data_IF_822735774439
#
_entry.id   IF_822735774439
#
_cell.length_a   1.000
_cell.length_b   1.000
_cell.length_c   1.000
_cell.angle_alpha   90.00
_cell.angle_beta   90.00
_cell.angle_gamma   90.00
#
_symmetry.space_group_name_H-M   'P 1'
#
loop_
_entity.id
_entity.type
_entity.pdbx_description
1 polymer ?
#
# COMPACT_ATOMS: atom_id res chain seq x y z
N UNK A 1 25.09 25.49 27.85
CA UNK A 1 24.23 24.07 28.04
C UNK A 1 23.70 24.71 26.28
N UNK A 2 23.68 23.85 25.33
CA UNK A 2 23.22 23.86 24.54
C UNK A 2 21.95 23.19 24.50
N UNK A 3 20.55 23.76 23.94
CA UNK A 3 19.35 23.07 24.73
C UNK A 3 19.18 21.62 23.24
N UNK A 4 18.64 21.03 23.81
CA UNK A 4 18.63 19.65 23.14
C UNK A 4 17.16 19.59 22.93
N UNK A 5 16.98 19.82 21.38
CA UNK A 5 15.96 19.96 20.66
C UNK A 5 15.24 18.48 20.54
N UNK A 6 14.32 18.21 21.90
CA UNK A 6 13.78 17.07 21.60
C UNK A 6 12.02 17.62 21.19
N UNK A 7 11.57 17.34 20.07
CA UNK A 7 10.12 17.43 19.70
C UNK A 7 9.61 16.16 19.29
N UNK A 8 8.51 16.04 19.96
CA UNK A 8 6.99 15.06 19.70
C UNK A 8 5.91 15.72 19.03
N UNK A 9 5.93 14.93 18.51
CA UNK A 9 4.59 15.04 17.35
C UNK A 9 3.69 13.87 17.02
N UNK A 10 2.76 13.67 18.00
CA UNK A 10 1.59 13.38 18.02
C UNK A 10 0.15 13.74 16.67
N UNK A 11 0.02 12.60 15.98
CA UNK A 11 -1.17 12.80 15.20
C UNK A 11 -2.17 11.67 15.24
N UNK A 12 -3.42 12.43 14.98
CA UNK A 12 -4.56 10.91 14.64
C UNK A 12 -5.66 11.45 13.68
N UNK A 13 -5.94 10.74 12.68
CA UNK A 13 -6.61 11.66 11.41
C UNK A 13 -7.60 10.47 11.12
N UNK A 14 -8.75 10.85 11.11
CA UNK A 14 -9.67 9.91 10.51
C UNK A 14 -10.63 10.30 9.51
N UNK A 15 -10.31 9.83 8.46
CA UNK A 15 -10.84 10.44 7.17
C UNK A 15 -12.15 8.69 7.18
N UNK A 16 -13.50 9.50 6.77
CA UNK A 16 -14.14 8.66 6.31
C UNK A 16 -14.64 9.55 4.77
N UNK A 17 -15.68 8.34 3.86
CA UNK A 17 -16.04 8.97 2.56
C UNK A 17 -16.98 7.63 2.55
N UNK A 18 -18.14 8.42 2.17
CA UNK A 18 -19.58 7.71 2.01
C UNK A 18 -20.20 8.29 0.65
N UNK A 19 -20.32 6.87 -0.06
CA UNK A 19 -20.78 6.99 -1.55
C UNK A 19 -21.79 6.38 -1.74
N UNK A 20 -23.05 6.76 -2.26
CA UNK A 20 -24.41 6.40 -2.44
C UNK A 20 -25.12 6.53 -3.95
N UNK A 21 -24.66 5.31 -4.73
CA UNK A 21 -24.84 5.79 -6.24
C UNK A 21 -26.40 4.91 -6.47
N UNK A 22 -27.03 5.52 -7.02
CA UNK A 22 -28.36 4.62 -7.23
C UNK A 22 -28.63 4.80 -9.04
N UNK A 23 -28.72 4.17 -9.95
CA UNK A 23 -29.29 4.03 -11.61
C UNK A 23 -30.30 3.76 -11.57
N UNK A 24 -31.24 4.29 -12.06
CA UNK A 24 -32.56 3.79 -12.93
C UNK A 24 -32.28 3.93 -14.01
N UNK A 25 -33.34 2.48 -14.56
CA UNK A 25 -33.42 2.08 -15.99
C UNK A 25 -34.99 1.86 -16.13
N UNK A 26 -35.55 3.33 -16.82
CA UNK A 26 -36.95 3.15 -17.19
C UNK A 26 -37.00 2.04 -18.00
N UNK A 27 -38.47 2.06 -18.26
CA UNK A 27 -39.03 0.80 -19.74
C UNK A 27 -38.89 1.49 -21.17
N UNK A 28 -37.95 2.46 -21.20
CA UNK A 28 -37.74 3.15 -22.54
C UNK A 28 -35.73 2.61 -22.59
N UNK A 29 -35.31 1.92 -22.00
CA UNK A 29 -33.94 1.30 -21.51
C UNK A 29 -34.18 -0.12 -22.16
N UNK A 30 -32.80 -0.78 -22.26
CA UNK A 30 -33.07 -2.36 -22.97
C UNK A 30 -33.19 -2.93 -21.39
N UNK A 31 -32.42 -2.67 -20.53
CA UNK A 31 -32.46 -3.27 -19.13
C UNK A 31 -33.69 -3.09 -18.72
N UNK A 32 -33.80 -1.46 -18.45
CA UNK A 32 -35.83 -1.64 -17.72
C UNK A 32 -37.05 -2.31 -18.35
N UNK A 33 -36.69 -2.53 -19.41
CA UNK A 33 -37.75 -3.08 -20.20
C UNK A 33 -37.97 -4.36 -19.09
N UNK A 34 -36.70 -5.27 -20.35
CA UNK A 34 -36.50 -6.75 -19.55
C UNK A 34 -36.85 -7.14 -18.05
N UNK A 35 -36.37 -5.76 -17.10
CA UNK A 35 -36.99 -6.27 -15.92
C UNK A 35 -38.54 -5.59 -15.33
N UNK A 36 -39.20 -4.96 -16.13
CA UNK A 36 -40.33 -3.94 -16.06
C UNK A 36 -39.71 -2.85 -14.61
N UNK A 37 -38.90 -2.23 -15.09
CA UNK A 37 -38.20 -1.19 -14.36
C UNK A 37 -36.36 -2.03 -13.81
N UNK A 38 -35.57 -1.37 -13.68
CA UNK A 38 -34.56 -1.57 -13.11
C UNK A 38 -33.75 -0.88 -12.04
N UNK A 39 -33.61 -1.01 -10.93
CA UNK A 39 -32.94 0.15 -9.88
C UNK A 39 -32.07 -0.69 -9.27
N UNK A 40 -30.67 -0.19 -9.38
CA UNK A 40 -29.32 -0.39 -8.53
C UNK A 40 -29.28 0.57 -7.85
N UNK A 41 -29.17 0.39 -6.47
CA UNK A 41 -28.24 1.18 -5.43
C UNK A 41 -27.01 0.85 -5.34
N UNK A 42 -26.27 1.20 -5.04
CA UNK A 42 -24.88 0.77 -4.19
C UNK A 42 -24.67 2.01 -3.38
N UNK A 43 -24.25 1.36 -2.19
CA UNK A 43 -23.68 2.35 -0.80
C UNK A 43 -22.24 1.89 -0.08
N UNK A 44 -21.19 2.76 -0.86
CA UNK A 44 -20.13 2.24 -0.58
C UNK A 44 -19.97 3.29 0.98
N UNK A 45 -18.93 2.78 2.17
CA UNK A 45 -18.41 3.18 3.08
C UNK A 45 -16.97 3.22 3.36
N UNK A 46 -16.52 3.96 3.29
CA UNK A 46 -14.80 4.29 3.58
C UNK A 46 -14.54 4.67 4.69
N UNK A 47 -13.93 4.14 5.59
CA UNK A 47 -13.36 4.76 6.88
C UNK A 47 -11.86 4.36 7.20
N UNK A 48 -11.09 5.39 7.39
CA UNK A 48 -9.51 5.50 7.75
C UNK A 48 -9.12 5.91 9.08
N UNK A 49 -8.37 4.89 10.20
CA UNK A 49 -7.85 5.82 10.72
C UNK A 49 -6.78 5.58 11.37
N UNK A 50 -5.65 6.65 11.61
CA UNK A 50 -4.17 6.81 11.60
C UNK A 50 -3.50 7.32 12.94
N UNK A 51 -3.22 6.39 13.52
CA UNK A 51 -2.55 7.15 14.55
C UNK A 51 -1.22 7.67 14.39
N UNK A 52 -0.60 8.80 14.50
CA UNK A 52 0.96 8.44 14.29
C UNK A 52 1.80 8.94 14.99
N UNK A 53 3.15 8.93 16.07
CA UNK A 53 3.62 9.21 17.02
C UNK A 53 5.47 9.01 16.70
N UNK A 54 5.58 10.57 16.45
CA UNK A 54 6.86 10.41 16.19
C UNK A 54 8.18 11.11 17.01
N UNK A 55 9.03 10.71 17.92
CA UNK A 55 10.13 11.42 18.89
C UNK A 55 11.34 11.84 17.78
N UNK A 56 11.69 12.98 17.55
CA UNK A 56 12.93 13.18 17.03
C UNK A 56 13.57 13.90 18.24
N UNK A 57 14.95 13.53 18.31
CA UNK A 57 16.14 14.00 18.87
C UNK A 57 16.95 14.53 18.53
N UNK A 58 17.81 15.55 18.48
CA UNK A 58 18.69 16.24 17.67
C UNK A 58 19.54 16.72 19.36
N UNK A 59 21.13 16.91 18.54
CA UNK A 59 22.29 16.64 19.69
C UNK A 59 23.62 17.25 18.51
N UNK A 60 24.54 17.97 19.53
CA UNK A 60 25.77 18.48 18.72
C UNK A 60 26.93 17.22 19.23
N UNK A 61 27.40 16.41 18.33
CA UNK A 61 28.77 15.55 18.81
C UNK A 61 30.01 16.43 19.42
N UNK A 62 30.06 17.63 20.20
CA UNK A 62 30.62 18.43 20.89
C UNK A 62 31.08 19.52 19.52
N UNK A 63 32.37 19.03 19.05
CA UNK A 63 32.88 20.14 17.51
C UNK A 63 32.90 19.03 16.42
N UNK A 64 32.71 18.10 16.59
CA UNK A 64 32.99 17.11 15.59
C UNK A 64 31.98 16.98 14.93
N UNK A 65 30.61 16.79 15.59
CA UNK A 65 29.28 17.08 14.30
C UNK A 65 28.18 17.15 15.07
N UNK A 66 26.78 16.56 14.24
CA UNK A 66 25.52 16.40 14.91
C UNK A 66 24.81 15.01 14.66
N UNK A 67 24.11 14.72 15.58
CA UNK A 67 23.09 13.48 15.80
C UNK A 67 22.00 14.03 15.40
N UNK A 68 21.07 13.06 14.38
CA UNK A 68 19.68 13.45 14.65
C UNK A 68 18.90 11.88 14.72
N UNK A 69 18.37 11.55 15.90
CA UNK A 69 18.24 10.37 16.13
C UNK A 69 16.13 10.28 15.97
N UNK A 70 15.34 9.40 14.92
CA UNK A 70 13.97 9.51 14.97
C UNK A 70 13.46 8.19 15.47
N UNK A 71 12.81 8.07 16.41
CA UNK A 71 11.79 6.92 16.59
C UNK A 71 10.26 6.91 15.96
N UNK A 72 9.38 6.39 15.47
CA UNK A 72 8.05 6.54 15.40
C UNK A 72 7.46 5.30 15.59
N UNK A 73 5.96 5.49 15.52
CA UNK A 73 5.06 4.09 15.32
C UNK A 73 3.98 4.87 14.75
N UNK A 74 3.29 4.26 13.88
CA UNK A 74 2.31 4.30 13.17
C UNK A 74 1.52 3.05 13.09
N UNK A 75 0.06 3.13 13.48
CA UNK A 75 -0.90 2.46 13.17
C UNK A 75 -2.54 2.89 12.42
N UNK A 76 -2.26 2.07 11.32
CA UNK A 76 -3.55 2.41 10.41
C UNK A 76 -4.58 1.05 10.82
N UNK A 77 -5.39 1.31 10.52
CA UNK A 77 -7.53 0.67 10.64
C UNK A 77 -7.91 1.50 9.28
N UNK A 78 -8.23 0.62 8.26
CA UNK A 78 -8.99 0.79 7.27
C UNK A 78 -9.99 -0.06 6.78
N UNK A 79 -11.18 0.54 7.04
CA UNK A 79 -12.48 -0.10 6.57
C UNK A 79 -13.38 0.09 5.66
N UNK A 80 -13.35 -1.12 4.25
CA UNK A 80 -14.44 -0.51 3.60
C UNK A 80 -15.28 -1.67 3.52
N UNK A 81 -16.73 -0.87 3.33
CA UNK A 81 -17.80 -1.50 2.70
C UNK A 81 -18.07 -1.15 1.61
N UNK A 82 -19.25 -2.05 0.93
CA UNK A 82 -19.90 -2.07 -0.41
C UNK A 82 -21.10 -3.06 0.06
N UNK A 83 -22.01 -2.28 0.10
CA UNK A 83 -23.33 -2.79 -0.08
C UNK A 83 -24.02 -2.54 -1.68
N UNK A 84 -24.90 -3.86 -1.88
CA UNK A 84 -25.57 -3.51 -3.62
C UNK A 84 -26.78 -3.90 -3.06
N UNK A 85 -27.44 -3.45 -3.96
CA UNK A 85 -29.44 -4.05 -3.96
C UNK A 85 -30.12 -3.13 -5.30
N UNK A 86 -30.83 -4.21 -5.83
CA UNK A 86 -31.01 -4.13 -6.84
C UNK A 86 -32.76 -4.64 -6.97
N UNK A 87 -33.76 -3.96 -7.34
CA UNK A 87 -35.10 -3.60 -8.10
C UNK A 87 -35.28 -3.96 -9.09
N UNK A 88 -36.61 -4.98 -9.10
CA UNK A 88 -36.86 -5.08 -10.23
C UNK A 88 -38.59 -5.54 -10.72
N UNK A 89 -39.30 -5.68 -11.34
CA UNK A 89 -40.41 -5.79 -11.67
C UNK A 89 -41.28 -4.60 -10.72
N UNK A 90 -41.20 -3.27 -11.14
CA UNK A 90 -41.51 -1.67 -10.73
C UNK A 90 -43.37 -2.04 -10.72
N UNK A 91 -44.34 -1.65 -10.17
CA UNK A 91 -45.29 -1.45 -10.46
C UNK A 91 -45.67 0.18 -10.23
N UNK A 92 -44.83 1.16 -10.13
CA UNK A 92 -45.01 2.39 -10.21
C UNK A 92 -43.39 3.13 -10.96
N UNK A 93 -43.88 3.46 -11.22
CA UNK A 93 -42.26 3.89 -12.15
C UNK A 93 -42.00 5.44 -11.87
N UNK A 94 -43.07 6.84 -11.53
CA UNK A 94 -43.27 7.73 -11.09
C UNK A 94 -41.69 8.54 -9.58
N UNK A 95 -41.28 6.89 -8.91
CA UNK A 95 -40.31 7.69 -8.05
C UNK A 95 -39.45 7.39 -8.32
N UNK A 96 -39.04 6.76 -9.64
CA UNK A 96 -37.30 6.50 -9.74
C UNK A 96 -36.26 6.01 -9.07
N UNK A 97 -35.09 6.74 -9.24
CA UNK A 97 -34.48 6.05 -8.18
C UNK A 97 -34.64 6.51 -6.80
N UNK A 98 -35.70 7.15 -6.21
CA UNK A 98 -36.05 6.66 -4.86
C UNK A 98 -37.26 5.62 -4.87
N UNK A 99 -37.75 4.83 -5.37
CA UNK A 99 -39.01 3.81 -5.62
C UNK A 99 -38.64 2.56 -5.52
N UNK A 100 -37.14 2.24 -4.91
CA UNK A 100 -36.74 1.14 -4.49
C UNK A 100 -38.10 -0.15 -3.47
N UNK A 101 -39.08 0.59 -2.53
CA UNK A 101 -39.95 0.42 -1.83
C UNK A 101 -41.49 -0.39 -2.91
N UNK A 102 -40.76 0.19 -4.05
CA UNK A 102 -42.02 -0.39 -5.45
C UNK A 102 -41.46 -1.33 -6.14
N UNK A 103 -40.74 -2.37 -5.69
CA UNK A 103 -39.69 -3.09 -6.51
C UNK A 103 -40.78 -4.75 -6.20
N UNK A 104 -41.26 -4.86 -6.79
CA UNK A 104 -41.39 -6.85 -6.63
C UNK A 104 -40.53 -7.58 -6.20
N UNK A 105 -39.22 -7.57 -7.19
CA UNK A 105 -38.44 -8.59 -6.65
C UNK A 105 -37.28 -7.51 -6.06
N UNK A 106 -36.77 -7.85 -5.19
CA UNK A 106 -35.63 -6.84 -4.26
C UNK A 106 -34.32 -8.21 -3.96
N UNK A 107 -33.12 -7.71 -4.45
CA UNK A 107 -32.05 -9.01 -4.71
C UNK A 107 -31.40 -8.60 -4.12
N UNK A 108 -30.82 -8.35 -3.17
CA UNK A 108 -29.31 -8.19 -2.18
C UNK A 108 -28.19 -8.89 -2.60
N UNK A 109 -27.19 -8.43 -2.81
CA UNK A 109 -25.54 -8.91 -2.88
C UNK A 109 -25.31 -9.08 -1.82
N UNK A 110 -24.16 -10.02 -1.72
CA UNK A 110 -23.65 -10.04 -0.37
C UNK A 110 -22.47 -9.09 -0.45
N UNK A 111 -22.36 -7.96 0.65
CA UNK A 111 -21.71 -6.97 0.97
C UNK A 111 -20.41 -7.41 0.52
N UNK A 112 -19.52 -6.39 0.03
CA UNK A 112 -18.22 -6.46 0.01
C UNK A 112 -17.45 -5.80 0.73
N UNK A 113 -16.84 -6.60 2.05
CA UNK A 113 -15.98 -6.32 3.36
C UNK A 113 -14.96 -6.04 3.10
N UNK A 114 -13.62 -5.49 3.20
CA UNK A 114 -12.53 -5.53 3.30
C UNK A 114 -11.29 -4.25 4.19
N UNK A 115 -11.51 -5.17 5.27
CA UNK A 115 -10.90 -4.55 6.75
C UNK A 115 -9.39 -5.37 6.67
N UNK A 116 -8.48 -4.07 7.02
CA UNK A 116 -7.48 -4.04 7.35
C UNK A 116 -6.49 -3.12 8.39
N UNK A 117 -5.83 -3.96 9.12
CA UNK A 117 -4.61 -3.12 9.80
C UNK A 117 -3.18 -3.21 9.51
N UNK A 118 -2.72 -2.02 10.04
CA UNK A 118 -0.83 -1.75 9.83
C UNK A 118 -0.96 -1.28 10.97
N UNK A 119 0.36 -1.90 11.90
CA UNK A 119 1.31 -1.36 12.66
C UNK A 119 2.73 -1.07 11.98
N UNK A 120 2.98 -0.21 12.44
CA UNK A 120 4.68 -0.18 11.72
C UNK A 120 5.46 0.70 12.86
N UNK A 121 6.83 0.44 12.98
CA UNK A 121 7.61 1.00 13.70
C UNK A 121 8.66 1.71 12.90
N UNK A 122 9.32 2.64 13.26
CA UNK A 122 10.62 3.32 12.10
C UNK A 122 11.71 3.84 13.54
N UNK A 123 12.55 3.31 13.07
CA UNK A 123 13.85 4.06 13.87
C UNK A 123 14.59 4.65 12.69
N UNK A 124 15.35 5.81 13.03
CA UNK A 124 16.43 6.75 11.65
C UNK A 124 17.26 7.23 12.84
N UNK A 125 18.60 7.24 12.01
CA UNK A 125 19.85 8.07 13.08
C UNK A 125 20.13 8.78 11.42
N UNK A 126 20.54 9.64 11.74
CA UNK A 126 21.07 10.61 10.67
C UNK A 126 22.46 11.22 11.44
N UNK A 127 23.88 10.85 11.07
CA UNK A 127 25.53 11.60 11.72
C UNK A 127 25.59 12.21 10.08
N UNK A 128 26.21 13.13 10.78
CA UNK A 128 26.71 14.31 10.59
C UNK A 128 28.53 14.63 10.78
N UNK A 129 29.45 14.17 10.70
CA UNK A 129 31.04 14.05 11.02
C UNK A 129 31.39 14.97 10.23
N UNK A 130 32.18 16.30 11.19
CA UNK A 130 33.26 17.19 10.26
C UNK A 130 32.58 17.78 9.37
N UNK A 131 31.60 18.31 8.82
CA UNK A 131 30.74 18.16 7.82
C UNK A 131 30.94 17.43 6.16
N UNK A 132 32.13 16.28 6.53
CA UNK A 132 32.42 15.69 5.48
C UNK A 132 32.04 14.33 5.39
N UNK A 133 31.60 14.07 6.19
CA UNK A 133 30.96 12.42 6.00
C UNK A 133 29.37 12.45 6.44
N UNK A 134 28.40 12.10 5.84
CA UNK A 134 27.33 12.31 6.00
C UNK A 134 26.29 10.57 5.90
N UNK A 135 25.93 10.43 7.50
CA UNK A 135 25.69 8.59 7.43
C UNK A 135 24.15 8.79 7.79
N UNK A 136 23.74 7.98 7.22
CA UNK A 136 21.97 7.92 7.54
C UNK A 136 21.72 6.29 8.22
N UNK A 137 21.29 5.59 8.82
CA UNK A 137 20.44 4.63 8.63
C UNK A 137 19.36 4.43 9.40
N UNK A 138 18.46 3.55 8.65
CA UNK A 138 16.87 3.25 9.30
C UNK A 138 16.64 2.04 9.27
N UNK A 139 15.23 1.87 9.73
CA UNK A 139 14.72 0.45 10.09
C UNK A 139 13.26 0.51 9.99
N UNK A 140 12.75 0.14 9.52
CA UNK A 140 10.94 0.23 9.39
C UNK A 140 10.87 -1.49 9.48
N UNK A 141 9.65 -1.59 10.47
CA UNK A 141 9.05 -3.21 10.66
C UNK A 141 7.56 -2.37 10.66
N UNK A 142 6.90 -3.31 9.49
CA UNK A 142 5.61 -3.37 9.45
C UNK A 142 5.15 -4.67 9.04
N UNK A 143 3.96 -4.51 10.43
CA UNK A 143 2.80 -5.31 10.23
C UNK A 143 1.44 -5.25 10.02
N UNK A 144 1.14 -6.25 8.79
CA UNK A 144 0.10 -6.14 8.15
C UNK A 144 -0.99 -7.39 8.69
N UNK A 145 -2.23 -7.17 8.98
CA UNK A 145 -3.68 -8.14 8.89
C UNK A 145 -3.40 -8.82 7.63
N UNK A 146 -3.53 -8.31 6.48
CA UNK A 146 -3.64 -8.90 5.13
C UNK A 146 -2.81 -10.58 4.85
N UNK A 147 -1.61 -10.53 5.58
CA UNK A 147 -0.86 -11.47 5.99
C UNK A 147 -1.39 -12.61 7.14
N UNK A 148 -0.77 -13.90 6.42
CA UNK A 148 -1.00 -14.63 8.04
C UNK A 148 -0.09 -14.75 8.83
N UNK A 149 -0.47 -15.02 10.50
CA UNK A 149 0.27 -14.97 11.76
C UNK A 149 1.50 -15.00 11.58
N UNK A 150 1.97 -16.01 10.69
CA UNK A 150 3.80 -15.98 10.47
C UNK A 150 4.44 -14.82 9.60
N UNK A 151 3.60 -14.47 8.91
CA UNK A 151 4.61 -13.58 7.38
C UNK A 151 3.91 -11.89 7.84
N UNK A 152 3.02 -11.85 8.96
CA UNK A 152 2.29 -10.14 9.43
C UNK A 152 3.70 -9.30 9.03
N UNK A 153 4.90 -9.63 9.50
CA UNK A 153 5.42 -8.55 9.78
C UNK A 153 7.25 -8.81 8.66
N UNK A 154 7.32 -7.60 7.92
CA UNK A 154 7.85 -7.04 7.11
C UNK A 154 8.97 -6.20 7.74
N UNK A 155 10.66 -6.47 7.47
CA UNK A 155 11.86 -5.82 8.13
C UNK A 155 12.25 -4.86 6.32
N UNK A 156 12.03 -3.75 6.63
CA UNK A 156 12.83 -2.95 5.36
C UNK A 156 13.91 -2.08 5.75
N UNK A 157 15.56 -2.70 5.94
CA UNK A 157 16.27 -1.72 6.30
C UNK A 157 16.94 -0.58 5.08
N UNK A 158 17.67 0.44 5.75
CA UNK A 158 17.92 1.41 4.49
C UNK A 158 19.24 2.11 5.51
N UNK A 159 20.10 2.21 4.39
CA UNK A 159 21.72 3.22 5.04
C UNK A 159 22.31 3.87 3.38
N UNK A 160 22.69 4.84 4.28
CA UNK A 160 23.68 5.68 2.97
C UNK A 160 24.77 6.51 3.53
N UNK A 161 25.29 6.60 2.68
CA UNK A 161 26.98 7.55 3.29
C UNK A 161 27.14 8.20 1.98
N UNK A 162 27.22 9.25 2.48
CA UNK A 162 27.51 10.20 1.62
C UNK A 162 28.86 10.95 1.66
N UNK A 163 30.10 11.31 1.38
CA UNK A 163 31.56 12.07 1.47
C UNK A 163 31.46 12.75 0.26
N UNK A 164 31.28 14.40 1.24
CA UNK A 164 31.57 15.68 0.98
C UNK A 164 33.47 15.71 0.62
N UNK A 165 34.03 15.03 -0.56
CA UNK A 165 35.51 14.95 -1.18
C UNK A 165 35.50 16.60 -1.20
N UNK A 166 35.09 17.39 -1.50
CA UNK A 166 35.52 18.68 -1.83
C UNK A 166 36.21 19.80 -0.21
N UNK A 167 35.31 19.18 0.70
CA UNK A 167 35.85 19.46 2.53
C UNK A 167 37.17 18.93 2.06
N UNK A 168 37.70 17.96 1.81
CA UNK A 168 38.90 17.35 2.29
C UNK A 168 40.37 18.46 2.11
N UNK A 169 41.30 18.49 3.07
CA UNK A 169 42.30 18.82 2.61
C UNK A 169 43.45 18.94 1.56
N UNK A 170 43.30 17.87 0.84
CA UNK A 170 43.83 17.44 -0.29
C UNK A 170 42.83 18.24 -1.66
N UNK A 171 41.72 18.33 -1.50
CA UNK A 171 40.93 19.38 -3.02
C UNK A 171 40.89 20.48 -2.18
N UNK A 172 40.66 21.21 -0.61
CA UNK A 172 40.23 22.21 -0.31
C UNK A 172 40.71 23.39 -1.07
N UNK A 173 42.04 23.44 -1.60
CA UNK A 173 42.80 24.29 -2.53
C UNK A 173 42.33 24.55 -4.25
N UNK A 174 42.01 23.82 -4.80
CA UNK A 174 41.43 23.38 -5.92
C UNK A 174 40.36 24.43 -6.20
N UNK A 175 40.71 25.62 -6.88
CA UNK A 175 39.67 26.66 -6.91
C UNK A 175 38.94 26.21 -7.76
N UNK A 176 38.97 25.83 -8.52
CA UNK A 176 37.55 25.80 -9.75
C UNK A 176 36.67 24.01 -9.39
N UNK A 177 37.28 23.48 -8.24
CA UNK A 177 36.27 22.73 -7.78
C UNK A 177 35.69 22.78 -6.27
N UNK A 178 33.79 23.09 -6.84
CA UNK A 178 33.24 23.59 -5.86
C UNK A 178 32.18 22.37 -4.95
N UNK A 179 32.44 21.50 -5.98
CA UNK A 179 31.49 20.28 -5.08
C UNK A 179 31.93 19.02 -5.85
N UNK A 180 31.91 18.15 -4.58
CA UNK A 180 32.36 16.79 -5.16
C UNK A 180 32.22 15.73 -4.11
N UNK A 181 30.88 15.24 -4.48
CA UNK A 181 30.20 14.72 -3.29
C UNK A 181 29.60 13.17 -3.74
N UNK A 182 30.91 12.33 -3.13
CA UNK A 182 30.59 10.30 -3.26
C UNK A 182 29.28 10.32 -2.58
N UNK A 183 28.07 9.64 -3.36
CA UNK A 183 27.06 9.53 -2.56
C UNK A 183 26.91 7.56 -2.46
N UNK A 184 26.96 6.56 -1.85
CA UNK A 184 26.64 5.60 -1.78
C UNK A 184 25.18 4.90 -0.83
N UNK A 185 23.85 4.54 -1.89
CA UNK A 185 22.93 4.22 -0.74
C UNK A 185 22.07 2.63 -1.05
N UNK A 186 21.42 2.05 -0.24
CA UNK A 186 20.74 0.75 -0.02
C UNK A 186 19.62 1.10 1.16
N UNK A 187 18.56 0.45 -0.17
CA UNK A 187 17.68 0.34 0.67
C UNK A 187 16.25 -0.93 0.43
N UNK A 188 15.68 -1.27 1.12
CA UNK A 188 14.39 -2.39 1.00
C UNK A 188 13.06 -1.62 1.30
N UNK A 189 12.43 -1.78 0.88
CA UNK A 189 10.78 -1.11 0.78
C UNK A 189 9.82 -2.37 0.55
N UNK A 190 8.94 -2.21 1.32
CA UNK A 190 7.77 -3.29 0.77
C UNK A 190 6.45 -3.83 0.27
N UNK A 191 6.22 -4.19 -0.24
CA UNK A 191 4.73 -4.02 -0.94
C UNK A 191 3.70 -5.34 -0.21
N UNK A 192 2.59 -4.42 0.58
CA UNK A 192 1.35 -5.91 0.68
C UNK A 192 0.56 -5.39 -0.03
N UNK A 193 0.50 -5.37 -1.69
CA UNK A 193 -0.99 -5.07 -2.63
C UNK A 193 -1.64 -6.44 -3.08
N UNK A 194 -2.24 -7.11 -1.72
CA UNK A 194 -3.21 -7.85 -1.95
C UNK A 194 -4.46 -7.68 -1.29
N UNK A 195 -5.65 -8.09 -1.82
CA UNK A 195 -6.77 -8.07 -0.86
C UNK A 195 -6.77 -8.64 0.45
N UNK A 196 -7.29 -7.46 1.37
CA UNK A 196 -7.75 -8.37 2.86
C UNK A 196 -8.06 -9.98 2.52
N UNK A 197 -8.41 -10.62 3.22
CA UNK A 197 -8.26 -12.39 3.29
C UNK A 197 -8.44 -13.23 2.31
N UNK A 198 -7.35 -12.85 1.59
CA UNK A 198 -6.73 -13.56 0.66
C UNK A 198 -5.74 -14.75 1.16
N UNK A 199 -5.25 -14.76 2.38
CA UNK A 199 -4.36 -15.83 3.23
C UNK A 199 -5.57 -16.49 3.88
N UNK A 200 -7.19 -16.25 3.58
CA UNK A 200 -7.96 -17.34 4.97
C UNK A 200 -9.30 -17.52 3.60
N UNK A 201 -9.54 -19.12 3.83
CA UNK A 201 -10.74 -19.73 3.34
C UNK A 201 -11.61 -18.39 3.54
N UNK A 202 -12.75 -17.79 2.59
CA UNK A 202 -13.35 -17.48 2.43
C UNK A 202 -14.99 -17.97 2.17
N UNK A 203 -16.12 -18.10 2.93
CA UNK A 203 -17.35 -18.73 2.73
C UNK A 203 -18.17 -17.89 2.27
N UNK A 204 -19.19 -17.61 1.02
CA UNK A 204 -20.06 -17.09 0.96
C UNK A 204 -21.47 -17.68 0.09
N UNK A 205 -22.56 -17.09 -0.36
CA UNK A 205 -23.83 -18.09 -1.14
C UNK A 205 -23.04 -18.48 -2.30
N UNK A 206 -23.63 -19.78 -2.65
CA UNK A 206 -22.95 -20.09 -4.36
C UNK A 206 -23.52 -19.40 -4.98
N UNK A 207 -22.76 -19.36 -6.20
CA UNK A 207 -23.82 -18.48 -7.25
C UNK A 207 -24.57 -19.25 -8.09
N UNK A 208 -25.89 -18.65 -7.98
CA UNK A 208 -26.94 -19.39 -9.00
C UNK A 208 -27.66 -20.27 -9.00
N UNK A 209 -26.77 -21.78 -8.99
CA UNK A 209 -27.32 -22.82 -8.70
C UNK A 209 -27.05 -23.75 -8.37
N UNK A 210 -25.88 -23.39 -7.27
CA UNK A 210 -25.50 -24.50 -6.11
C UNK A 210 -26.50 -24.35 -4.62
N UNK A 211 -27.57 -25.03 -4.98
CA UNK A 211 -28.77 -25.03 -3.79
C UNK A 211 -28.87 -26.89 -3.83
N UNK A 212 -29.09 -27.01 -2.56
CA UNK A 212 -29.65 -28.00 -2.24
C UNK A 212 -31.08 -28.08 -1.53
N UNK A 213 -31.83 -29.13 -1.76
CA UNK A 213 -33.28 -29.59 -1.47
C UNK A 213 -33.39 -30.07 0.11
N UNK A 214 -33.87 -29.11 0.98
CA UNK A 214 -34.00 -29.53 2.11
C UNK A 214 -35.01 -30.73 2.22
N UNK A 215 -35.28 -31.77 1.60
CA UNK A 215 -36.47 -32.72 1.66
C UNK A 215 -37.73 -32.15 2.16
N UNK A 216 -38.50 -31.12 1.89
CA UNK A 216 -39.73 -30.64 1.64
C UNK A 216 -40.13 -29.91 0.61
N UNK A 217 -39.20 -29.77 -0.30
CA UNK A 217 -39.45 -29.40 -1.55
C UNK A 217 -38.28 -27.42 -2.21
N UNK A 218 -38.68 -26.91 -0.85
CA UNK A 218 -37.67 -25.81 -0.58
C UNK A 218 -36.04 -25.95 -1.16
N UNK A 219 -35.86 -25.02 -1.71
CA UNK A 219 -34.18 -24.71 -2.32
C UNK A 219 -33.90 -24.02 -1.43
N UNK A 220 -32.82 -24.37 -0.88
CA UNK A 220 -31.56 -23.72 0.29
C UNK A 220 -30.62 -23.13 -0.34
N UNK A 221 -29.74 -22.47 -0.32
CA UNK A 221 -28.66 -21.80 -1.16
C UNK A 221 -27.36 -22.27 -0.10
N UNK A 222 -26.58 -23.15 -0.93
CA UNK A 222 -25.62 -23.42 -0.48
C UNK A 222 -24.63 -22.49 0.08
N UNK A 223 -23.65 -22.75 1.01
CA UNK A 223 -22.71 -21.83 1.76
C UNK A 223 -21.06 -22.99 0.57
N UNK A 224 -20.45 -21.78 0.13
CA UNK A 224 -18.96 -22.46 -0.69
C UNK A 224 -18.05 -21.82 -0.33
N UNK A 225 -16.78 -22.36 -0.01
CA UNK A 225 -15.96 -21.88 -0.21
C UNK A 225 -15.73 -20.68 -1.40
N UNK A 226 -15.31 -19.35 -1.52
CA UNK A 226 -15.38 -18.58 -2.87
C UNK A 226 -14.28 -18.28 -3.29
N UNK A 227 -12.89 -18.47 -2.15
CA UNK A 227 -11.53 -18.30 -2.58
C UNK A 227 -10.65 -19.93 -2.31
N UNK A 228 -9.42 -19.81 -2.49
CA UNK A 228 -8.36 -20.72 -2.83
C UNK A 228 -7.59 -19.71 -1.90
N UNK A 229 -7.62 -20.05 -0.70
CA UNK A 229 -6.54 -19.31 0.52
C UNK A 229 -5.23 -20.09 0.05
N UNK A 230 -4.61 -19.07 0.33
CA UNK A 230 -2.64 -18.61 0.36
C UNK A 230 -2.06 -18.27 1.94
N UNK A 231 -2.07 -19.34 2.94
CA UNK A 231 -1.51 -18.81 3.84
C UNK A 231 -0.20 -18.49 3.87
N UNK A 232 1.19 -18.84 2.59
CA UNK A 232 2.09 -18.41 2.82
C UNK A 232 2.76 -17.21 2.13
N UNK A 233 1.57 -16.60 1.22
CA UNK A 233 2.12 -15.32 1.18
C UNK A 233 2.46 -14.29 1.81
N UNK A 234 3.47 -13.37 1.61
CA UNK A 234 4.39 -12.52 2.43
C UNK A 234 4.24 -11.21 1.67
N UNK A 235 5.07 -10.20 2.67
CA UNK A 235 6.14 -9.18 1.86
C UNK A 235 6.59 -9.57 0.78
N UNK A 236 5.61 -8.62 -0.72
CA UNK A 236 7.01 -8.23 -1.51
C UNK A 236 7.76 -7.25 -1.30
N UNK A 237 9.46 -8.17 -1.13
CA UNK A 237 10.69 -6.98 -0.93
C UNK A 237 11.15 -6.18 -2.19
N UNK A 238 10.96 -5.31 -2.81
CA UNK A 238 12.24 -4.57 -3.40
C UNK A 238 13.15 -3.83 -2.57
N UNK A 239 14.48 -4.59 -2.83
CA UNK A 239 15.77 -4.08 -3.10
C UNK A 239 16.27 -3.13 -3.57
N UNK A 240 17.25 -2.07 -3.34
CA UNK A 240 17.74 -0.83 -4.20
C UNK A 240 19.09 -1.02 -3.87
N UNK A 241 20.32 -0.55 -4.52
CA UNK A 241 21.43 0.14 -4.06
C UNK A 241 21.65 1.43 -5.35
N UNK A 242 22.18 2.62 -4.79
CA UNK A 242 23.01 3.69 -5.87
C UNK A 242 23.93 3.96 -5.54
N UNK A 243 24.69 4.40 -6.72
CA UNK A 243 25.99 4.95 -6.19
C UNK A 243 25.66 6.21 -6.77
N UNK A 244 25.69 7.47 -6.23
CA UNK A 244 26.40 8.81 -6.85
C UNK A 244 27.27 9.91 -7.00
N UNK A 245 27.50 10.31 -7.67
CA UNK A 245 28.96 11.48 -7.63
C UNK A 245 28.05 12.84 -8.21
N UNK A 246 28.24 13.72 -7.09
CA UNK A 246 27.47 14.90 -7.48
C UNK A 246 28.66 16.23 -7.70
N UNK A 247 28.55 16.43 -8.51
CA UNK A 247 29.93 17.72 -8.59
C UNK A 247 29.39 19.22 -8.85
N UNK A 248 30.69 20.18 -9.09
CA UNK A 248 30.36 21.25 -9.18
C UNK A 248 31.75 21.99 -9.78
N UNK A 249 31.42 22.85 -10.51
CA UNK A 249 33.10 23.11 -11.27
C UNK A 249 32.85 24.76 -11.97
N UNK A 250 34.06 25.17 -11.12
CA UNK A 250 34.02 26.49 -12.11
C UNK A 250 32.97 27.54 -11.31
N UNK A 251 33.03 27.72 -9.93
CA UNK A 251 32.04 28.76 -9.49
C UNK A 251 30.57 28.26 -9.60
N UNK A 252 30.31 26.55 -9.77
CA UNK A 252 29.14 25.81 -10.31
C UNK A 252 28.29 26.87 -11.53
N UNK A 253 29.59 27.13 -12.88
CA UNK A 253 28.84 27.04 -13.70
C UNK A 253 28.85 25.69 -14.62
N UNK A 254 29.40 24.83 -14.18
CA UNK A 254 28.94 23.26 -14.87
C UNK A 254 28.68 22.87 -13.88
N UNK A 255 27.84 22.13 -13.43
CA UNK A 255 27.64 21.24 -11.96
C UNK A 255 26.80 19.83 -12.55
N UNK A 256 26.49 18.94 -12.22
CA UNK A 256 25.76 17.68 -12.53
C UNK A 256 25.64 16.55 -11.64
N UNK A 257 25.34 15.31 -12.04
CA UNK A 257 25.02 14.33 -10.89
C UNK A 257 25.09 12.68 -11.65
N UNK A 258 25.22 12.35 -11.48
CA UNK A 258 25.77 11.03 -11.94
C UNK A 258 25.15 9.73 -11.15
N UNK A 259 24.21 8.99 -11.60
CA UNK A 259 23.58 8.04 -10.42
C UNK A 259 23.60 6.92 -11.43
N UNK A 260 24.26 5.73 -10.91
CA UNK A 260 24.16 4.10 -10.99
C UNK A 260 23.54 3.72 -10.19
N UNK A 261 22.45 2.75 -9.98
CA UNK A 261 21.46 1.74 -9.78
C UNK A 261 20.96 0.90 -9.78
N UNK A 262 21.02 -0.54 -9.00
CA UNK A 262 19.82 -0.85 -9.38
C UNK A 262 19.02 -1.69 -8.58
N UNK A 263 17.70 -1.84 -9.07
CA UNK A 263 16.53 -2.56 -7.92
C UNK A 263 16.17 -4.32 -8.77
N UNK A 264 16.16 -4.41 -7.31
CA UNK A 264 15.78 -6.02 -7.26
C UNK A 264 14.19 -6.23 -6.41
N UNK A 265 13.27 -6.84 -6.41
CA UNK A 265 12.13 -7.34 -6.43
C UNK A 265 12.16 -8.78 -6.53
N UNK A 266 11.86 -9.37 -5.01
CA UNK A 266 11.46 -10.55 -4.69
C UNK A 266 10.54 -10.83 -4.15
N UNK A 267 9.54 -12.26 -4.16
CA UNK A 267 8.38 -12.49 -3.12
C UNK A 267 7.09 -11.74 -3.96
N UNK A 268 7.07 -12.06 -5.13
CA UNK A 268 6.14 -10.95 -6.20
C UNK A 268 5.32 -11.23 -6.12
N UNK A 269 3.90 -10.81 -5.63
CA UNK A 269 2.56 -10.76 -5.44
C UNK A 269 1.71 -11.03 -6.82
N UNK A 270 1.30 -11.68 -7.24
CA UNK A 270 1.40 -12.30 -8.66
C UNK A 270 -0.32 -13.15 -8.38
N UNK A 271 -1.58 -12.18 -9.26
CA UNK A 271 -2.58 -13.05 -8.89
C UNK A 271 -2.68 -13.79 -10.10
N UNK A 272 -2.48 -15.25 -10.31
CA UNK A 272 -2.40 -16.50 -11.13
C UNK A 272 -4.51 -16.64 -11.74
N UNK A 273 -4.83 -16.48 -13.09
CA UNK A 273 -5.75 -17.54 -13.17
C UNK A 273 -5.89 -18.89 -13.28
N UNK A 274 -6.44 -19.77 -12.89
CA UNK A 274 -6.61 -21.15 -12.46
C UNK A 274 -7.31 -21.90 -14.06
N UNK A 275 -7.08 -23.21 -13.98
CA UNK A 275 -8.13 -24.12 -14.72
C UNK A 275 -9.59 -23.97 -14.13
N UNK A 276 -10.97 -24.10 -14.61
CA UNK A 276 -12.13 -24.26 -14.24
C UNK A 276 -12.26 -24.97 -13.53
N UNK A 277 -11.35 -26.75 -13.97
CA UNK A 277 -11.22 -27.52 -13.13
C UNK A 277 -10.87 -27.64 -11.71
N UNK A 278 -10.16 -26.02 -11.21
CA UNK A 278 -9.72 -26.17 -9.80
C UNK A 278 -10.73 -25.56 -8.74
N UNK A 279 -11.76 -25.37 -9.78
CA UNK A 279 -13.12 -24.90 -8.50
C UNK A 279 -12.93 -23.00 -8.88
N UNK A 280 -12.23 -22.61 -8.86
CA UNK A 280 -11.57 -21.07 -8.74
C UNK A 280 -11.80 -20.40 -9.75
N UNK A 281 -11.40 -19.17 -10.03
CA UNK A 281 -11.43 -18.31 -11.05
C UNK A 281 -9.50 -18.14 -10.94
N UNK A 282 -9.39 -17.43 -9.88
CA UNK A 282 -7.93 -16.94 -9.59
C UNK A 282 -7.27 -17.44 -8.11
N UNK A 283 -5.98 -17.34 -7.66
CA UNK A 283 -5.34 -17.08 -6.72
C UNK A 283 -3.82 -16.37 -6.56
N UNK A 284 -3.71 -15.83 -5.89
CA UNK A 284 -2.26 -15.46 -5.84
C UNK A 284 -1.29 -15.91 -4.82
N UNK A 285 0.14 -16.13 -5.87
CA UNK A 285 0.91 -16.59 -5.36
C UNK A 285 2.15 -16.29 -5.24
N UNK A 286 3.39 -16.21 -4.84
CA UNK A 286 4.48 -15.51 -4.80
C UNK A 286 5.07 -15.82 -5.99
N UNK A 287 5.42 -14.89 -6.63
CA UNK A 287 6.62 -15.78 -8.11
C UNK A 287 8.19 -15.70 -7.17
N UNK A 288 8.41 -17.28 -7.92
CA UNK A 288 10.29 -17.20 -7.90
C UNK A 288 10.85 -15.99 -9.01
N UNK A 289 10.39 -15.50 -9.81
CA UNK A 289 11.10 -14.44 -10.90
C UNK A 289 11.39 -13.25 -10.06
N UNK A 290 12.78 -13.06 -10.23
CA UNK A 290 13.47 -11.92 -9.62
C UNK A 290 13.37 -11.30 -11.01
N UNK A 291 12.32 -9.97 -10.66
CA UNK A 291 12.63 -8.76 -11.44
C UNK A 291 13.87 -7.85 -11.07
N UNK A 292 14.52 -7.60 -11.82
CA UNK A 292 15.62 -6.58 -11.96
C UNK A 292 15.43 -5.52 -13.04
N UNK A 293 15.74 -4.16 -13.26
CA UNK A 293 15.43 -3.57 -13.63
C UNK A 293 17.25 -3.47 -14.03
N UNK A 294 17.52 -2.86 -15.29
CA UNK A 294 18.48 -2.38 -15.33
C UNK A 294 18.95 -0.84 -14.91
N UNK A 295 20.23 -0.77 -14.73
CA UNK A 295 21.34 0.21 -14.54
C UNK A 295 21.49 1.34 -15.07
N UNK A 296 20.77 2.02 -14.72
CA UNK A 296 20.05 3.77 -15.54
C UNK A 296 21.03 4.98 -15.55
N UNK A 297 21.41 5.32 -16.11
CA UNK A 297 22.69 6.80 -16.22
C UNK A 297 21.91 7.96 -16.16
N UNK A 298 21.63 8.72 -14.85
CA UNK A 298 21.04 9.73 -15.35
C UNK A 298 22.27 11.20 -15.60
N UNK A 299 22.13 11.30 -16.25
CA UNK A 299 23.33 12.86 -16.13
C UNK A 299 22.39 14.01 -16.39
N UNK A 300 21.76 14.94 -15.66
CA UNK A 300 21.58 16.13 -15.52
C UNK A 300 22.63 17.37 -15.66
#
# INVERSE_FOLDING_TARGET
LHPRVRRQRQMCIRDSNTNDRKRWYGMQLYQGMNNQGYLATSNLSKSNYSVENIVNYNTKLGSVGTLAATVGMTYDDYNFLNKNVIGKNFTMFEFRENGMHMAGDVITSQPIQKDYQLLSYLGRVNVSLLDKYLITASLRADGSSKFAKNNRWGYFPSASIAWRMEQEEFLKDVSWLNQLKLRFSYGATGNQSIDPYTTFSMYGQGSGEISYADGTGNKTTAMVVTNLSNSSLKWEKTSSWNVGLDFGLFNSRLSGTLDIYQKKTTDLLISRNLPGSAGFSSTYYLSLIHISEPTRLDVI
#
